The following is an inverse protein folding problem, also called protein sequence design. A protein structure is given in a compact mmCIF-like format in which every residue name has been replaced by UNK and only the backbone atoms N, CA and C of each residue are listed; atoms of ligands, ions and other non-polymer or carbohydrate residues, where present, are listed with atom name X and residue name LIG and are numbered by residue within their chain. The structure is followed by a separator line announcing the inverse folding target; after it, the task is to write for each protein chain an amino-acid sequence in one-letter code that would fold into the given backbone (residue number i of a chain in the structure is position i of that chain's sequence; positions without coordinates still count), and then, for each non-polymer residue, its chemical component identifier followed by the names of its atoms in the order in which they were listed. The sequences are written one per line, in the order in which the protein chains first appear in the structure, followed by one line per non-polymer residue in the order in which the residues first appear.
data_IF_574799446242
#
_entry.id   IF_574799446242
#
_cell.length_a   1.000
_cell.length_b   1.000
_cell.length_c   1.000
_cell.angle_alpha   90.00
_cell.angle_beta   90.00
_cell.angle_gamma   90.00
#
_symmetry.space_group_name_H-M   'P 1'
#
loop_
_entity.id
_entity.type
_entity.pdbx_description
1 polymer ?
#
# COMPACT_ATOMS: atom_id res chain seq x y z
N UNK A 1 4.91 41.97 7.43
CA UNK A 1 3.85 40.42 8.22
C UNK A 1 3.41 39.81 6.79
N UNK A 2 4.67 38.99 6.73
CA UNK A 2 4.46 37.57 5.66
C UNK A 2 3.42 37.38 5.92
N UNK A 3 2.63 37.05 4.83
CA UNK A 3 1.54 35.71 5.13
C UNK A 3 2.39 34.49 4.97
N UNK A 4 2.00 33.48 5.90
CA UNK A 4 2.13 32.20 5.89
C UNK A 4 1.27 31.99 5.30
N UNK A 5 1.51 31.69 3.35
CA UNK A 5 0.23 30.58 2.83
C UNK A 5 0.81 29.44 3.03
N UNK A 6 -0.61 28.81 3.90
CA UNK A 6 0.34 27.50 3.95
C UNK A 6 -0.44 26.84 2.56
N UNK A 7 0.78 25.95 2.69
CA UNK A 7 1.15 25.20 1.32
C UNK A 7 0.28 23.65 1.48
N UNK A 8 -1.10 24.10 1.63
CA UNK A 8 -2.17 22.80 1.97
C UNK A 8 -1.71 21.95 0.73
N UNK A 9 -1.15 20.53 1.45
CA UNK A 9 -1.52 19.72 0.31
C UNK A 9 -2.62 19.56 -0.67
N UNK A 10 -2.96 19.34 -2.12
CA UNK A 10 -3.92 19.27 -2.84
C UNK A 10 -4.49 17.91 -2.52
N UNK A 11 -4.02 16.84 -2.24
CA UNK A 11 -4.37 15.28 -1.94
C UNK A 11 -3.70 14.80 -0.38
N UNK A 12 -4.68 14.66 0.28
CA UNK A 12 -3.63 13.94 1.48
C UNK A 12 -4.00 12.24 1.94
N UNK A 13 -4.80 11.86 0.61
CA UNK A 13 -5.12 10.29 0.66
C UNK A 13 -4.57 9.86 -0.76
N UNK A 14 -4.73 8.48 -0.93
CA UNK A 14 -4.11 7.87 -2.18
C UNK A 14 -4.95 6.50 -2.26
N UNK A 15 -6.22 6.05 -3.16
CA UNK A 15 -6.58 4.59 -3.43
C UNK A 15 -5.91 4.41 -4.40
N UNK A 16 -5.56 3.35 -4.53
CA UNK A 16 -4.84 2.84 -5.46
C UNK A 16 -5.10 0.78 -5.90
N UNK A 17 -5.70 0.50 -6.94
CA UNK A 17 -6.17 -0.76 -6.77
C UNK A 17 -5.25 -1.53 -8.40
N UNK A 18 -4.69 -2.74 -7.78
CA UNK A 18 -3.88 -3.31 -9.10
C UNK A 18 -4.04 -4.73 -9.33
N UNK A 19 -4.21 -4.78 -10.43
CA UNK A 19 -4.14 -6.34 -10.84
C UNK A 19 -2.63 -7.17 -11.09
N UNK A 20 -2.33 -7.69 -10.69
CA UNK A 20 -1.31 -8.91 -11.05
C UNK A 20 -1.19 -9.33 -11.87
N UNK A 21 -0.36 -9.23 -12.75
CA UNK A 21 -0.31 -9.72 -14.06
C UNK A 21 0.42 -11.48 -13.69
N UNK A 22 -0.04 -11.81 -14.34
CA UNK A 22 0.75 -13.69 -14.32
C UNK A 22 2.57 -13.50 -14.26
N UNK A 23 2.85 -12.95 -14.90
CA UNK A 23 4.08 -13.23 -15.40
C UNK A 23 5.27 -12.28 -14.09
N UNK A 24 4.69 -11.08 -13.88
CA UNK A 24 5.99 -10.70 -12.98
C UNK A 24 6.27 -11.37 -11.74
N UNK A 25 5.99 -12.41 -11.42
CA UNK A 25 7.05 -12.98 -10.17
C UNK A 25 7.87 -14.34 -10.96
N UNK A 26 8.09 -14.41 -12.49
CA UNK A 26 9.03 -14.69 -12.81
C UNK A 26 9.82 -13.89 -13.55
N UNK A 27 10.94 -13.41 -13.10
CA UNK A 27 12.18 -13.12 -13.72
C UNK A 27 13.14 -13.85 -13.62
N UNK A 28 13.48 -14.47 -15.69
CA UNK A 28 14.63 -14.89 -15.54
C UNK A 28 15.55 -14.31 -15.97
N UNK A 29 16.98 -14.00 -15.89
CA UNK A 29 17.88 -13.72 -16.85
C UNK A 29 18.62 -14.92 -17.24
N UNK A 30 18.89 -15.24 -18.80
CA UNK A 30 19.15 -16.58 -19.41
C UNK A 30 18.50 -17.70 -18.52
N UNK A 31 19.83 -18.54 -18.23
CA UNK A 31 18.68 -19.56 -17.49
C UNK A 31 18.95 -19.81 -16.18
N UNK A 32 18.50 -18.32 -15.72
CA UNK A 32 18.62 -18.18 -14.07
C UNK A 32 17.55 -17.88 -13.64
N UNK A 33 16.59 -18.59 -12.58
CA UNK A 33 15.15 -17.57 -12.11
C UNK A 33 15.36 -17.07 -10.96
N UNK A 34 15.29 -16.17 -11.34
CA UNK A 34 15.36 -14.65 -9.50
C UNK A 34 14.22 -15.21 -8.91
N UNK A 35 14.24 -15.36 -7.40
CA UNK A 35 13.17 -15.14 -6.63
C UNK A 35 13.49 -13.86 -6.13
N UNK A 36 12.24 -13.29 -5.26
CA UNK A 36 11.75 -12.38 -4.71
C UNK A 36 12.54 -12.27 -2.95
N UNK A 37 13.53 -11.59 -2.54
CA UNK A 37 14.04 -11.88 -1.22
C UNK A 37 13.01 -11.15 -0.63
N UNK A 38 12.41 -11.43 0.44
CA UNK A 38 11.91 -10.39 1.31
C UNK A 38 12.60 -9.26 2.31
N UNK A 39 12.55 -8.19 1.80
CA UNK A 39 13.39 -7.34 2.77
C UNK A 39 12.61 -6.78 4.29
N UNK A 40 12.83 -7.76 5.18
CA UNK A 40 12.32 -7.80 6.43
C UNK A 40 11.26 -6.45 7.18
N UNK A 41 12.44 -5.58 6.58
CA UNK A 41 11.90 -3.97 6.65
C UNK A 41 12.34 -3.11 5.80
N UNK A 42 11.36 -2.81 4.50
CA UNK A 42 11.31 -1.57 3.75
C UNK A 42 10.42 -0.59 4.87
N UNK A 43 11.10 0.05 5.55
CA UNK A 43 10.40 1.54 6.18
C UNK A 43 9.68 2.19 5.32
N UNK A 44 8.51 1.65 4.83
CA UNK A 44 7.50 2.42 3.77
C UNK A 44 7.19 3.67 3.58
N UNK A 45 7.70 4.55 3.46
CA UNK A 45 7.78 6.27 3.95
C UNK A 45 6.03 6.41 2.92
N UNK A 46 5.43 6.84 3.79
CA UNK A 46 4.08 7.59 3.29
C UNK A 46 4.58 8.66 2.55
N UNK A 47 4.07 9.40 1.82
CA UNK A 47 3.99 10.94 0.48
C UNK A 47 2.50 11.35 0.83
N UNK A 48 1.57 10.36 1.61
CA UNK A 48 0.20 11.05 1.70
C UNK A 48 -0.08 11.02 3.22
N UNK A 49 -0.82 11.67 3.72
CA UNK A 49 -1.28 11.41 5.09
C UNK A 49 -2.09 9.57 5.00
N UNK A 50 -2.57 9.26 3.96
CA UNK A 50 -3.07 7.95 4.24
C UNK A 50 -2.89 7.53 2.60
N UNK A 51 -2.47 6.78 2.49
CA UNK A 51 -2.60 5.50 1.27
C UNK A 51 -3.11 4.18 1.83
N UNK A 52 -3.81 3.65 1.23
CA UNK A 52 -4.80 2.60 0.66
C UNK A 52 -4.71 1.79 -0.95
N UNK A 53 -4.13 0.80 -0.97
CA UNK A 53 -3.85 -0.28 -1.99
C UNK A 53 -4.29 -1.45 -2.01
N UNK A 54 -5.49 -2.00 -2.92
CA UNK A 54 -5.74 -3.20 -2.82
C UNK A 54 -4.99 -3.83 -3.97
N UNK A 55 -4.75 -4.91 -3.96
CA UNK A 55 -3.76 -5.80 -4.77
C UNK A 55 -4.96 -7.34 -5.08
N UNK A 56 -5.20 -7.23 -5.94
CA UNK A 56 -5.61 -8.73 -6.64
C UNK A 56 -4.69 -9.49 -7.69
N UNK A 57 -5.01 -10.45 -7.18
CA UNK A 57 -4.48 -11.73 -8.23
C UNK A 57 -5.33 -12.56 -8.56
N UNK A 58 -5.40 -12.92 -9.86
CA UNK A 58 -6.76 -13.40 -10.53
C UNK A 58 -6.20 -14.88 -11.19
N UNK A 59 -4.83 -14.64 -10.74
CA UNK A 59 -4.39 -16.30 -11.05
C UNK A 59 -4.41 -17.38 -9.40
N UNK A 60 -4.64 -16.61 -8.19
CA UNK A 60 -4.71 -17.17 -7.53
C UNK A 60 -6.11 -17.84 -7.26
N UNK A 61 -6.26 -19.43 -6.92
CA UNK A 61 -7.53 -20.07 -6.79
C UNK A 61 -8.24 -19.50 -5.61
N UNK A 62 -7.64 -18.73 -4.56
CA UNK A 62 -8.16 -18.18 -4.03
C UNK A 62 -9.24 -16.83 -3.53
N UNK A 63 -9.22 -16.13 -4.74
CA UNK A 63 -9.77 -14.63 -5.19
C UNK A 63 -10.15 -13.86 -3.96
N UNK A 64 -8.78 -13.87 -3.70
CA UNK A 64 -8.10 -13.10 -2.51
C UNK A 64 -7.44 -11.62 -2.74
N UNK A 65 -8.52 -10.79 -2.11
CA UNK A 65 -8.04 -9.15 -2.32
C UNK A 65 -6.98 -9.04 -1.48
N UNK A 66 -5.85 -8.75 -1.36
CA UNK A 66 -4.78 -8.29 -0.42
C UNK A 66 -5.05 -6.85 -0.10
N UNK A 67 -5.02 -6.00 0.74
CA UNK A 67 -4.75 -4.86 1.29
C UNK A 67 -3.61 -4.72 1.81
N UNK A 68 -3.32 -3.25 1.65
CA UNK A 68 -1.94 -2.68 2.19
C UNK A 68 -2.35 -1.33 2.33
N UNK A 69 -2.15 -0.84 3.67
CA UNK A 69 -2.16 0.57 4.26
C UNK A 69 -1.04 1.42 5.04
N UNK A 70 -0.57 2.28 4.43
CA UNK A 70 0.37 3.02 4.34
C UNK A 70 0.04 3.95 5.05
N UNK A 71 0.32 4.98 6.13
CA UNK A 71 -0.43 5.69 6.97
C UNK A 71 1.03 6.70 7.67
N UNK A 72 1.08 8.42 6.94
CA UNK A 72 2.14 9.11 8.15
C UNK A 72 2.48 9.15 9.46
N UNK A 73 3.00 8.35 10.25
CA UNK A 73 3.16 8.36 11.27
C UNK A 73 3.91 9.45 12.26
N UNK A 74 3.59 10.64 11.06
CA UNK A 74 3.51 11.88 11.89
C UNK A 74 2.03 12.42 12.22
N UNK A 75 1.15 11.87 11.71
CA UNK A 75 0.07 12.28 11.41
C UNK A 75 -1.03 11.63 12.61
N UNK A 76 -0.17 9.76 12.50
CA UNK A 76 -1.06 8.82 12.71
C UNK A 76 -0.54 7.69 13.73
N UNK A 77 -0.96 7.42 14.93
CA UNK A 77 -0.29 6.57 15.71
C UNK A 77 -0.42 5.15 15.24
N UNK A 78 0.23 4.02 15.53
CA UNK A 78 -0.05 2.75 15.18
C UNK A 78 -1.64 2.01 15.72
N UNK A 79 -1.87 2.55 16.97
CA UNK A 79 -3.65 2.19 17.40
C UNK A 79 -4.63 2.62 16.38
N UNK A 80 -4.50 3.81 15.79
CA UNK A 80 -5.21 4.53 14.83
C UNK A 80 -5.25 3.82 13.62
N UNK A 81 -3.98 3.40 13.15
CA UNK A 81 -4.03 2.65 12.07
C UNK A 81 -4.73 1.47 11.81
N UNK A 82 -4.18 0.94 13.00
CA UNK A 82 -5.19 -0.65 13.46
C UNK A 82 -6.33 -0.53 13.05
N UNK A 83 -7.10 0.51 13.98
CA UNK A 83 -8.41 0.57 13.56
C UNK A 83 -8.76 1.13 12.61
N UNK A 84 -8.85 1.57 11.87
CA UNK A 84 -8.97 2.53 10.65
C UNK A 84 -8.83 0.63 9.52
N UNK A 85 -7.68 -0.08 9.64
CA UNK A 85 -7.68 -1.17 9.18
C UNK A 85 -8.92 -1.85 8.97
N UNK A 86 -9.39 -2.13 10.68
CA UNK A 86 -10.39 -3.07 11.36
C UNK A 86 -11.50 -2.54 9.83
N UNK A 87 -11.54 -0.98 10.44
CA UNK A 87 -12.92 -0.74 9.85
C UNK A 87 -13.10 -0.82 8.08
N UNK A 88 -11.67 -0.87 7.26
CA UNK A 88 -12.28 -1.22 5.82
C UNK A 88 -12.21 -2.64 5.64
N UNK A 89 -11.51 -3.53 7.01
CA UNK A 89 -12.05 -5.18 6.65
C UNK A 89 -13.24 -5.30 6.79
N UNK A 90 -13.85 -4.60 7.88
CA UNK A 90 -16.10 -4.95 8.02
C UNK A 90 -16.62 -4.23 6.62
N UNK A 91 -15.84 -3.45 5.99
CA UNK A 91 -16.62 -2.47 5.16
C UNK A 91 -17.14 -3.37 3.87
N UNK A 92 -15.72 -3.97 3.80
CA UNK A 92 -15.83 -5.14 2.49
C UNK A 92 -16.27 -6.62 2.77
N UNK A 93 -15.94 -6.99 3.84
CA UNK A 93 -16.84 -8.32 4.10
C UNK A 93 -18.34 -8.13 4.44
#
# INVERSE_FOLDING_TARGET
IHAHQSNVAFLQTVFDFITRSPDIDQLSFDDVDLRPIELKQSTEIAKFDFMLTFIYNPMSNDDMLSCRNVCSHDLFEDMTVTKIARRFQYLIE
#
